data_IF_086649865376
#
_entry.id   IF_086649865376
#
_cell.length_a   1.000
_cell.length_b   1.000
_cell.length_c   1.000
_cell.angle_alpha   90.00
_cell.angle_beta   90.00
_cell.angle_gamma   90.00
#
_symmetry.space_group_name_H-M   'P 1'
#
loop_
_entity.id
_entity.type
_entity.pdbx_description
1 polymer ?
#
# COMPACT_ATOMS: atom_id res chain seq x y z
N UNK A 1 -5.25 -9.39 -1.86
CA UNK A 1 -4.34 -9.02 -0.70
C UNK A 1 -4.40 -7.29 -1.05
N UNK A 2 -4.93 -6.95 -2.01
CA UNK A 2 -4.95 -5.77 -2.28
C UNK A 2 -6.35 -4.86 -1.67
N UNK A 3 -7.07 -5.68 -1.60
CA UNK A 3 -8.43 -5.57 -1.01
C UNK A 3 -8.05 -5.52 0.57
N UNK A 4 -7.54 -6.24 1.38
CA UNK A 4 -7.29 -6.49 2.22
C UNK A 4 -6.69 -5.43 3.22
N UNK A 5 -5.17 -5.02 2.27
CA UNK A 5 -4.53 -4.02 2.61
C UNK A 5 -5.05 -2.32 2.75
N UNK A 6 -6.02 -2.54 1.63
CA UNK A 6 -6.48 -1.19 1.41
C UNK A 6 -7.49 -0.97 2.49
N UNK A 7 -8.11 -2.19 3.42
CA UNK A 7 -8.91 -2.15 4.63
C UNK A 7 -8.29 -2.07 5.75
N UNK A 8 -7.25 -2.78 5.93
CA UNK A 8 -6.88 -2.23 7.07
C UNK A 8 -5.76 -0.75 7.48
N UNK A 9 -5.37 -0.23 6.28
CA UNK A 9 -4.67 0.82 6.06
C UNK A 9 -5.94 1.84 6.16
N UNK A 10 -7.22 1.35 6.17
CA UNK A 10 -8.22 2.38 6.20
C UNK A 10 -8.47 2.56 7.79
N UNK A 11 -8.10 1.53 8.22
CA UNK A 11 -8.92 1.06 9.81
C UNK A 11 -7.46 1.62 10.86
N UNK A 12 -6.52 2.09 10.14
CA UNK A 12 -5.17 2.78 10.44
C UNK A 12 -4.37 1.25 11.45
N UNK A 13 -4.63 0.27 11.02
CA UNK A 13 -3.53 -0.98 11.44
C UNK A 13 -2.46 -1.27 10.97
N UNK A 14 -2.06 -0.61 9.23
CA UNK A 14 -1.54 -0.47 8.71
C UNK A 14 -0.68 1.18 8.11
N UNK A 15 0.66 1.08 8.35
CA UNK A 15 0.83 2.73 8.46
C UNK A 15 1.01 2.56 6.46
N UNK A 16 1.33 3.75 5.92
CA UNK A 16 2.13 4.30 4.55
C UNK A 16 3.45 3.23 4.46
N UNK A 17 4.09 3.28 5.28
CA UNK A 17 5.25 1.88 5.44
C UNK A 17 5.09 0.76 5.09
N UNK A 18 3.91 -0.19 5.85
CA UNK A 18 4.25 -0.97 5.79
C UNK A 18 3.07 -1.50 4.28
N UNK A 19 2.54 -0.36 3.57
CA UNK A 19 1.73 -0.48 2.23
C UNK A 19 3.44 -0.23 1.41
N UNK A 20 4.13 0.80 1.95
CA UNK A 20 5.45 0.37 1.03
C UNK A 20 6.13 -0.79 0.76
N UNK A 21 6.22 -1.39 2.13
CA UNK A 21 6.95 -2.85 1.77
C UNK A 21 5.97 -3.87 1.02
N UNK A 22 4.77 -3.54 1.31
CA UNK A 22 3.87 -4.60 0.40
C UNK A 22 4.44 -4.58 -1.40
N UNK A 23 4.31 -3.25 -1.30
CA UNK A 23 4.98 -2.94 -2.91
C UNK A 23 6.33 -3.87 -3.28
N UNK A 24 7.22 -3.44 -2.60
CA UNK A 24 8.52 -3.99 -2.34
C UNK A 24 8.35 -5.19 -2.77
N UNK A 25 7.98 -6.19 -1.86
CA UNK A 25 7.62 -7.47 -1.85
C UNK A 25 6.76 -7.85 -2.96
N UNK A 26 6.61 -7.14 -3.94
CA UNK A 26 5.74 -7.63 -5.34
C UNK A 26 3.82 -8.44 -4.86
N UNK A 27 3.81 -7.92 -3.26
CA UNK A 27 2.06 -8.12 -2.70
C UNK A 27 1.16 -7.27 -3.70
N UNK A 28 1.84 -6.15 -4.33
CA UNK A 28 1.09 -5.10 -4.61
C UNK A 28 1.76 -4.37 -5.66
N UNK A 29 0.87 -3.76 -6.64
CA UNK A 29 1.62 -3.17 -7.56
C UNK A 29 1.43 -1.52 -6.90
N UNK A 30 2.74 -0.65 -7.57
CA UNK A 30 3.04 0.86 -7.17
C UNK A 30 1.53 1.52 -7.17
N UNK A 31 0.74 1.38 -8.28
CA UNK A 31 -0.87 1.49 -8.66
C UNK A 31 -1.45 1.55 -7.97
N UNK A 32 -1.30 0.48 -7.20
CA UNK A 32 -2.46 -0.32 -5.95
C UNK A 32 -1.82 0.41 -4.45
N UNK A 33 -0.46 0.72 -4.76
CA UNK A 33 -0.70 1.71 -3.39
C UNK A 33 -0.76 3.09 -3.68
N UNK A 34 -1.16 3.58 -4.44
CA UNK A 34 -1.42 5.01 -4.41
C UNK A 34 -3.02 5.24 -4.64
N UNK A 35 -3.50 3.86 -4.72
CA UNK A 35 -4.86 3.74 -4.40
C UNK A 35 -5.37 3.48 -3.25
N UNK A 36 -4.26 2.93 -2.33
CA UNK A 36 -4.76 2.66 -0.96
C UNK A 36 -4.62 3.65 -0.25
N UNK A 37 -3.05 4.61 -0.99
CA UNK A 37 -2.97 5.83 0.24
C UNK A 37 -2.73 6.98 -0.35
N UNK A 38 -3.60 7.09 -1.84
CA UNK A 38 -3.56 8.04 -1.82
C UNK A 38 -2.46 9.01 -2.64
N UNK A 39 -1.36 8.51 -2.54
CA UNK A 39 -0.49 9.25 -2.75
C UNK A 39 0.79 8.40 -4.06
N UNK A 40 0.98 8.93 -4.67
CA UNK A 40 2.27 8.11 -5.22
C UNK A 40 3.39 7.37 -4.99
N UNK A 41 3.52 5.83 -5.46
CA UNK A 41 4.44 5.05 -4.98
C UNK A 41 5.66 5.61 -5.82
N UNK A 42 6.75 6.31 -4.94
CA UNK A 42 8.36 7.24 -5.54
C UNK A 42 9.01 5.97 -4.94
N UNK A 43 9.30 5.03 -6.00
CA UNK A 43 11.05 3.89 -5.60
C UNK A 43 11.76 4.94 -6.58
N UNK A 44 12.57 5.18 -5.95
CA UNK A 44 13.86 5.92 -6.59
C UNK A 44 15.17 5.09 -6.30
#
# INVERSE_FOLDING_TARGET
>A
MFTTLKRLYNLKLFDKQKIFESVKANWITPEQYKEITGEEFLSS
#
